data_IF_822050463775
#
_entry.id   IF_822050463775
#
_cell.length_a   1.000
_cell.length_b   1.000
_cell.length_c   1.000
_cell.angle_alpha   90.00
_cell.angle_beta   90.00
_cell.angle_gamma   90.00
#
_symmetry.space_group_name_H-M   'P 1'
#
loop_
_entity.id
_entity.type
_entity.pdbx_description
1 polymer ?
#
# COMPACT_ATOMS: atom_id res chain seq x y z
N UNK A 1 -14.18 -0.55 -34.15
CA UNK A 1 -14.48 -1.19 -33.25
C UNK A 1 -15.12 0.03 -31.95
N UNK A 2 -16.11 -0.24 -31.83
CA UNK A 2 -17.26 0.41 -30.85
C UNK A 2 -16.99 0.73 -29.63
N UNK A 3 -16.86 2.30 -29.42
CA UNK A 3 -16.37 2.19 -27.76
C UNK A 3 -18.29 2.06 -27.42
N UNK A 4 -17.66 1.16 -26.84
CA UNK A 4 -19.49 1.07 -25.44
C UNK A 4 -19.11 1.57 -24.98
N UNK A 5 -20.39 2.87 -25.12
CA UNK A 5 -20.02 3.96 -23.48
C UNK A 5 -20.37 3.24 -22.44
N UNK A 6 -19.85 3.31 -21.42
CA UNK A 6 -20.18 3.42 -20.36
C UNK A 6 -21.78 3.94 -19.71
N UNK A 7 -23.14 3.66 -20.22
CA UNK A 7 -24.02 4.29 -19.45
C UNK A 7 -24.01 4.00 -17.96
N UNK A 8 -23.24 4.74 -17.16
CA UNK A 8 -23.34 4.77 -15.46
C UNK A 8 -25.07 4.17 -15.28
N UNK A 9 -25.31 2.67 -14.51
CA UNK A 9 -26.44 2.03 -13.77
C UNK A 9 -26.55 2.82 -12.93
N UNK A 10 -27.73 2.76 -12.77
CA UNK A 10 -28.45 3.69 -11.28
C UNK A 10 -28.61 2.68 -10.58
N UNK A 11 -28.26 2.61 -9.29
CA UNK A 11 -28.02 1.77 -8.25
C UNK A 11 -28.78 2.07 -7.49
N UNK A 12 -29.90 2.57 -6.07
CA UNK A 12 -30.30 2.78 -4.78
C UNK A 12 -29.82 1.83 -4.18
N UNK A 13 -28.93 2.19 -2.57
CA UNK A 13 -28.54 2.05 -1.50
C UNK A 13 -29.42 2.49 -0.25
N UNK A 14 -29.73 1.21 0.31
CA UNK A 14 -30.56 1.90 1.53
C UNK A 14 -29.62 1.47 3.15
N UNK A 15 -29.59 2.63 3.73
CA UNK A 15 -28.94 2.43 4.94
C UNK A 15 -29.66 2.05 6.34
N UNK A 16 -29.33 1.39 7.30
CA UNK A 16 -29.94 1.56 8.37
C UNK A 16 -30.01 3.03 9.00
N UNK A 17 -30.75 3.06 10.26
CA UNK A 17 -30.59 4.51 10.65
C UNK A 17 -29.50 4.74 11.48
N UNK A 18 -28.71 3.72 11.71
CA UNK A 18 -27.26 3.93 12.78
C UNK A 18 -26.17 4.15 11.64
N UNK A 19 -25.82 4.03 10.54
CA UNK A 19 -25.20 4.26 9.55
C UNK A 19 -25.59 5.52 8.56
N UNK A 20 -26.67 5.49 8.27
CA UNK A 20 -27.41 6.84 7.56
C UNK A 20 -27.02 8.02 8.98
N UNK A 21 -26.75 7.91 10.13
CA UNK A 21 -26.51 9.04 11.41
C UNK A 21 -25.11 8.90 11.15
N UNK A 22 -24.25 7.71 11.11
CA UNK A 22 -22.93 7.29 10.90
C UNK A 22 -22.29 8.64 9.73
N UNK A 23 -22.64 8.47 8.38
CA UNK A 23 -22.24 8.92 7.36
C UNK A 23 -22.70 10.58 7.39
N UNK A 24 -23.92 11.15 7.55
CA UNK A 24 -24.88 12.44 8.10
C UNK A 24 -23.42 12.83 8.93
N UNK A 25 -23.12 12.64 9.96
CA UNK A 25 -22.07 12.73 11.09
C UNK A 25 -20.70 12.98 10.16
N UNK A 26 -19.95 12.14 9.35
CA UNK A 26 -19.01 12.33 8.51
C UNK A 26 -18.83 13.30 7.42
N UNK A 27 -20.21 13.90 7.01
CA UNK A 27 -20.23 14.49 6.05
C UNK A 27 -20.24 16.01 6.82
N UNK A 28 -21.03 16.57 8.06
CA UNK A 28 -21.10 17.47 8.55
C UNK A 28 -19.65 17.97 9.14
N UNK A 29 -18.94 16.90 9.79
CA UNK A 29 -17.81 17.22 10.25
C UNK A 29 -17.14 17.27 9.20
N UNK A 30 -17.19 17.53 7.88
CA UNK A 30 -16.20 17.52 6.85
C UNK A 30 -15.13 16.63 6.41
N UNK A 31 -15.47 15.88 7.03
CA UNK A 31 -14.16 14.26 6.63
C UNK A 31 -14.97 13.58 5.15
N UNK A 32 -15.99 13.87 4.90
CA UNK A 32 -16.26 13.27 3.74
C UNK A 32 -17.86 14.17 2.52
N UNK A 33 -17.51 14.31 1.77
CA UNK A 33 -17.41 15.69 0.92
C UNK A 33 -19.18 15.08 0.48
N UNK A 34 -19.66 14.00 0.84
CA UNK A 34 -21.11 13.49 0.81
C UNK A 34 -21.14 11.96 0.48
N UNK A 35 -22.44 11.43 0.23
CA UNK A 35 -22.35 10.02 0.01
C UNK A 35 -22.10 9.51 -1.01
N UNK A 36 -22.15 9.70 -2.38
CA UNK A 36 -21.66 9.11 -3.23
C UNK A 36 -19.95 9.18 -3.39
N UNK A 37 -19.55 9.98 -3.52
CA UNK A 37 -17.96 9.87 -2.64
C UNK A 37 -17.61 9.03 -2.36
N UNK A 38 -18.50 8.90 -1.19
CA UNK A 38 -17.89 7.73 0.10
C UNK A 38 -18.58 6.73 -0.33
N UNK A 39 -19.25 6.28 -1.19
CA UNK A 39 -19.47 4.99 -1.83
C UNK A 39 -18.76 4.75 -3.09
N UNK A 40 -18.08 5.79 -3.54
CA UNK A 40 -16.99 5.27 -4.69
C UNK A 40 -15.72 5.30 -4.14
N UNK A 41 -14.94 6.09 -2.96
CA UNK A 41 -13.84 5.37 -2.22
C UNK A 41 -14.24 4.07 -1.79
N UNK A 42 -15.05 3.72 -1.15
CA UNK A 42 -15.21 2.18 -0.37
C UNK A 42 -15.35 1.09 -1.34
N UNK A 43 -16.11 1.64 -2.79
CA UNK A 43 -15.55 0.19 -3.00
C UNK A 43 -14.58 -0.06 -3.81
N UNK A 44 -13.55 1.79 -3.99
CA UNK A 44 -12.43 1.17 -4.47
C UNK A 44 -11.76 0.44 -3.22
N UNK A 45 -11.56 1.13 -2.30
CA UNK A 45 -10.95 0.52 -1.31
C UNK A 45 -11.09 -1.04 -1.37
N UNK A 46 -12.50 -1.39 -1.20
CA UNK A 46 -12.95 -3.10 -0.76
C UNK A 46 -11.93 -3.65 -2.15
N UNK A 47 -12.11 -3.08 -3.31
CA UNK A 47 -11.93 -3.99 -4.72
C UNK A 47 -9.90 -3.55 -4.48
N UNK A 48 -9.51 -2.59 -3.87
CA UNK A 48 -7.85 -2.59 -3.87
C UNK A 48 -7.70 -3.60 -2.86
N UNK A 49 -8.00 -3.76 -2.03
CA UNK A 49 -7.57 -4.28 -0.50
C UNK A 49 -8.23 -6.10 -0.41
N UNK A 50 -9.08 -6.32 -1.24
CA UNK A 50 -9.38 -7.80 -1.61
C UNK A 50 -10.34 -7.95 -0.71
N UNK A 51 -10.97 -7.13 -0.07
CA UNK A 51 -11.94 -7.25 1.25
C UNK A 51 -12.85 -8.21 1.09
N UNK A 52 -13.10 -8.96 -0.07
CA UNK A 52 -14.00 -9.87 -0.16
C UNK A 52 -13.78 -11.29 0.23
N UNK A 53 -12.28 -11.14 -0.05
CA UNK A 53 -11.60 -12.22 0.78
C UNK A 53 -11.42 -12.56 2.40
N UNK A 54 -11.62 -11.31 2.75
CA UNK A 54 -11.77 -11.02 4.25
C UNK A 54 -12.79 -11.69 4.91
N UNK A 55 -12.38 -12.55 6.34
CA UNK A 55 -13.46 -12.82 6.39
C UNK A 55 -13.21 -12.56 8.36
N UNK A 56 -14.54 -11.57 8.56
CA UNK A 56 -15.36 -11.04 9.64
C UNK A 56 -15.23 -11.80 10.70
N UNK A 57 -15.24 -11.58 12.11
CA UNK A 57 -14.23 -10.91 12.84
C UNK A 57 -12.66 -12.01 12.16
N UNK A 58 -11.42 -10.86 12.12
CA UNK A 58 -10.37 -11.52 12.72
C UNK A 58 -9.79 -12.48 11.58
N UNK A 59 -9.81 -12.51 10.31
CA UNK A 59 -8.91 -12.77 9.32
C UNK A 59 -9.04 -11.84 8.20
N UNK A 60 -7.83 -11.61 8.16
CA UNK A 60 -7.72 -10.36 7.01
C UNK A 60 -6.27 -10.72 5.82
N UNK A 61 -6.60 -10.83 4.63
CA UNK A 61 -5.66 -11.19 3.22
C UNK A 61 -5.19 -10.24 2.59
N UNK A 62 -3.74 -10.31 2.34
CA UNK A 62 -3.47 -9.75 0.80
C UNK A 62 -3.01 -10.10 0.10
N UNK A 63 -3.73 -10.71 -0.80
CA UNK A 63 -3.72 -11.59 -2.01
C UNK A 63 -3.73 -13.30 -1.21
N UNK A 64 -2.48 -13.88 -0.63
CA UNK A 64 -2.53 -15.08 -0.06
C UNK A 64 -1.94 -15.51 0.65
N UNK A 65 -1.44 -13.60 1.61
CA UNK A 65 -0.91 -13.81 2.66
C UNK A 65 -2.06 -13.45 3.65
N UNK A 66 -2.20 -14.04 5.13
CA UNK A 66 -2.61 -13.18 6.11
C UNK A 66 -1.97 -12.32 6.80
N UNK A 67 -3.07 -11.18 7.05
CA UNK A 67 -2.03 -9.55 7.22
C UNK A 67 -2.87 -9.67 8.81
N UNK A 68 -2.52 -8.68 9.28
CA UNK A 68 -2.94 -8.08 10.75
C UNK A 68 -2.59 -6.31 10.29
N UNK A 69 -2.83 -5.48 11.38
CA UNK A 69 -3.13 -4.36 11.12
C UNK A 69 -2.04 -3.79 12.39
N UNK A 70 -1.15 -3.66 12.09
CA UNK A 70 0.02 -3.08 13.36
C UNK A 70 0.14 -1.43 13.02
N UNK A 71 0.07 -0.09 14.31
CA UNK A 71 0.82 0.59 14.29
C UNK A 71 2.00 1.33 13.78
N UNK A 72 2.02 1.99 13.18
CA UNK A 72 3.53 2.97 12.49
C UNK A 72 4.40 2.57 13.67
N UNK A 73 4.40 3.02 15.60
CA UNK A 73 4.75 2.19 16.38
C UNK A 73 5.32 1.48 16.72
N UNK A 74 4.46 0.56 16.16
CA UNK A 74 4.91 -1.39 16.80
C UNK A 74 5.72 -1.30 15.81
N UNK A 75 5.55 -1.61 14.71
CA UNK A 75 6.52 -1.64 13.42
C UNK A 75 8.03 -1.03 14.01
N UNK A 76 8.11 0.39 14.61
CA UNK A 76 9.26 0.78 14.41
C UNK A 76 9.84 0.03 15.77
N UNK A 77 9.42 -0.48 16.89
CA UNK A 77 9.50 -0.97 17.84
C UNK A 77 10.21 -2.49 17.37
N UNK A 78 9.71 -3.26 16.79
CA UNK A 78 9.98 -4.46 16.09
C UNK A 78 11.53 -3.73 15.39
N UNK A 79 11.38 -3.34 14.02
CA UNK A 79 12.55 -2.82 13.59
C UNK A 79 13.53 -2.38 14.78
N UNK A 80 13.68 -1.73 15.91
CA UNK A 80 14.74 -1.36 16.97
C UNK A 80 15.16 -2.67 17.72
N UNK A 81 14.24 -3.95 17.55
CA UNK A 81 14.61 -4.50 18.20
C UNK A 81 16.01 -5.29 17.38
N UNK A 82 16.06 -5.49 15.75
CA UNK A 82 16.98 -5.69 14.97
C UNK A 82 18.31 -4.90 15.74
N UNK A 83 19.45 -5.68 15.62
CA UNK A 83 20.71 -4.93 15.86
C UNK A 83 20.87 -4.17 14.32
N UNK A 84 21.15 -3.15 14.79
CA UNK A 84 21.80 -2.19 13.57
C UNK A 84 22.32 -2.43 12.07
N UNK A 85 23.75 -3.44 12.52
CA UNK A 85 24.38 -4.03 11.32
C UNK A 85 23.20 -4.91 10.87
N UNK A 86 22.33 -5.41 11.38
CA UNK A 86 21.22 -6.68 11.01
C UNK A 86 20.18 -6.03 10.05
N UNK A 87 19.65 -4.87 10.65
CA UNK A 87 18.49 -4.93 9.89
C UNK A 87 18.23 -4.27 8.33
N UNK A 88 19.79 -4.00 7.27
CA UNK A 88 19.38 -3.69 6.34
C UNK A 88 18.78 -5.58 5.54
N UNK A 89 19.63 -6.39 5.97
CA UNK A 89 19.18 -7.85 5.28
C UNK A 89 18.10 -8.14 5.64
N UNK A 90 17.79 -7.86 7.33
CA UNK A 90 16.70 -8.56 7.72
C UNK A 90 15.49 -8.35 6.90
N UNK A 91 15.60 -6.72 6.86
CA UNK A 91 14.57 -5.78 5.66
C UNK A 91 14.37 -6.11 4.41
N UNK A 92 15.42 -6.59 3.82
CA UNK A 92 15.37 -7.18 2.33
C UNK A 92 14.95 -8.88 2.37
N UNK A 93 15.25 -9.75 3.03
CA UNK A 93 14.13 -10.86 3.27
C UNK A 93 12.77 -10.77 3.17
N UNK A 94 12.09 -9.98 4.40
CA UNK A 94 10.56 -9.06 4.46
C UNK A 94 9.71 -8.24 3.42
N UNK A 95 10.86 -7.45 2.73
CA UNK A 95 10.78 -7.39 1.28
C UNK A 95 10.83 -7.92 -0.12
N UNK A 96 11.44 -9.38 0.26
CA UNK A 96 11.59 -10.20 -0.56
C UNK A 96 10.49 -11.76 -0.97
N UNK A 97 9.85 -11.40 0.34
CA UNK A 97 8.36 -12.25 1.18
C UNK A 97 7.11 -11.26 0.64
N UNK A 98 7.71 -10.03 0.92
CA UNK A 98 6.22 -9.54 0.23
C UNK A 98 6.70 -9.42 -1.54
N UNK A 99 6.98 -9.10 -1.91
CA UNK A 99 7.23 -9.49 -3.86
C UNK A 99 6.52 -10.69 -3.96
N UNK A 100 6.99 -11.76 -3.31
CA UNK A 100 5.85 -12.84 -3.62
C UNK A 100 4.51 -12.75 -3.49
N UNK A 101 4.08 -11.82 -2.74
CA UNK A 101 2.61 -11.83 -2.50
C UNK A 101 2.16 -10.80 -3.41
N UNK A 102 2.86 -9.66 -4.04
CA UNK A 102 2.58 -9.05 -4.84
C UNK A 102 2.54 -9.46 -6.24
N UNK A 103 3.47 -10.40 -6.65
CA UNK A 103 3.80 -11.61 -7.51
C UNK A 103 2.21 -12.44 -7.58
N UNK A 104 1.73 -12.89 -6.72
CA UNK A 104 1.11 -13.76 -6.82
C UNK A 104 -0.87 -13.14 -7.03
N UNK A 105 -0.75 -11.81 -6.36
CA UNK A 105 -1.98 -10.89 -6.22
C UNK A 105 -2.13 -10.70 -7.95
N UNK A 106 -0.42 -9.69 -8.54
CA UNK A 106 -0.84 -9.31 -9.53
C UNK A 106 -0.17 -10.10 -11.02
N UNK A 107 -0.20 -11.13 -10.75
CA UNK A 107 0.19 -11.83 -11.91
C UNK A 107 1.65 -11.48 -12.32
N UNK A 108 2.59 -10.68 -11.85
CA UNK A 108 3.36 -9.92 -12.60
C UNK A 108 4.95 -10.25 -11.73
N UNK A 109 5.89 -10.44 -12.36
CA UNK A 109 7.48 -10.46 -11.89
C UNK A 109 7.97 -9.25 -11.13
N UNK A 110 7.86 -8.96 -9.88
CA UNK A 110 8.08 -8.11 -9.46
C UNK A 110 9.70 -7.55 -9.46
N UNK A 111 10.84 -8.32 -10.16
CA UNK A 111 12.01 -8.06 -10.57
C UNK A 111 12.44 -7.46 -11.45
N UNK A 112 11.40 -7.55 -12.36
CA UNK A 112 11.30 -7.02 -14.06
C UNK A 112 11.30 -5.43 -13.98
N UNK A 113 11.90 -4.71 -14.50
CA UNK A 113 12.12 -2.87 -14.34
C UNK A 113 10.82 -2.91 -14.25
N UNK A 114 9.93 -3.06 -15.61
CA UNK A 114 8.85 -2.39 -16.44
C UNK A 114 7.65 -2.61 -15.64
N UNK A 115 7.69 -3.60 -14.34
CA UNK A 115 6.50 -3.76 -13.55
C UNK A 115 6.72 -3.09 -12.13
N UNK A 116 8.02 -2.23 -11.91
CA UNK A 116 8.09 -1.71 -10.51
C UNK A 116 6.78 -0.55 -10.30
N UNK A 117 6.11 -0.10 -11.70
CA UNK A 117 5.42 1.34 -11.14
C UNK A 117 4.34 0.24 -10.79
N UNK A 118 3.87 -0.65 -11.00
CA UNK A 118 2.53 -1.82 -10.35
C UNK A 118 3.16 -2.22 -8.51
N UNK A 119 4.15 -2.42 -9.04
CA UNK A 119 4.70 -2.90 -7.41
C UNK A 119 4.88 -1.83 -6.60
N UNK A 120 5.37 -0.66 -6.56
CA UNK A 120 5.41 0.40 -5.80
C UNK A 120 3.80 1.07 -5.45
N UNK A 121 3.11 1.28 -6.98
CA UNK A 121 1.82 1.41 -6.47
C UNK A 121 1.17 0.54 -5.45
N UNK A 122 1.12 -0.92 -5.58
CA UNK A 122 0.61 -1.55 -4.50
C UNK A 122 1.32 -1.55 -3.14
N UNK A 123 2.41 -1.04 -2.90
CA UNK A 123 2.72 -0.84 -2.07
C UNK A 123 2.60 0.40 -1.27
N UNK A 124 2.15 1.14 -2.15
CA UNK A 124 1.10 2.84 -1.94
C UNK A 124 0.48 2.45 -1.05
N UNK A 125 -0.57 1.56 -2.11
CA UNK A 125 -1.91 0.99 -1.29
C UNK A 125 -2.16 0.11 -0.20
N UNK A 126 -0.82 -0.74 0.43
CA UNK A 126 -0.46 -1.16 1.46
C UNK A 126 -0.10 -0.23 2.45
N UNK A 127 -0.60 0.72 2.08
CA UNK A 127 -0.17 2.27 3.45
C UNK A 127 1.62 2.15 3.99
N UNK A 128 2.52 1.64 2.64
CA UNK A 128 3.99 2.15 3.02
C UNK A 128 4.33 3.55 2.75
N UNK A 129 3.50 4.25 2.68
CA UNK A 129 4.03 5.58 1.93
C UNK A 129 3.18 6.18 0.30
N UNK A 130 3.18 7.47 0.49
CA UNK A 130 2.88 7.85 -1.32
C UNK A 130 4.58 7.45 -2.10
N UNK A 131 4.30 6.57 -2.60
CA UNK A 131 5.55 5.92 -3.37
C UNK A 131 5.58 6.44 -4.88
N UNK A 132 6.27 6.60 -5.64
CA UNK A 132 6.08 6.92 -7.15
C UNK A 132 7.24 6.47 -7.77
N UNK A 133 7.79 5.87 -8.95
CA UNK A 133 8.77 6.12 -9.76
C UNK A 133 9.10 6.94 -10.41
N UNK A 134 10.23 8.09 -10.37
CA UNK A 134 10.84 8.60 -11.56
C UNK A 134 12.00 8.83 -12.43
N UNK A 135 11.91 8.13 -13.32
CA UNK A 135 13.07 7.23 -14.62
C UNK A 135 13.47 6.29 -13.02
N UNK A 136 14.83 6.57 -12.95
CA UNK A 136 15.55 5.38 -11.87
C UNK A 136 15.42 5.79 -10.76
N UNK A 137 14.94 7.02 -10.07
CA UNK A 137 14.43 7.36 -8.61
C UNK A 137 12.85 6.67 -8.46
N UNK A 138 13.31 5.98 -6.63
CA UNK A 138 12.29 5.82 -5.96
C UNK A 138 12.26 7.49 -5.27
N UNK A 139 10.46 7.87 -5.18
CA UNK A 139 10.47 8.95 -4.40
C UNK A 139 9.66 8.44 -3.41
N UNK A 140 9.48 8.45 -1.97
CA UNK A 140 8.69 8.39 -1.17
C UNK A 140 8.02 9.42 -0.14
N UNK A 141 7.26 10.12 -0.03
CA UNK A 141 6.62 10.92 0.77
C UNK A 141 5.84 10.27 2.12
N UNK A 142 5.99 10.48 3.07
CA UNK A 142 5.03 10.26 4.24
C UNK A 142 5.26 8.89 4.62
N UNK A 143 6.77 8.06 4.66
CA UNK A 143 7.32 6.91 5.12
C UNK A 143 6.46 6.02 5.96
N UNK A 144 6.02 4.74 5.91
CA UNK A 144 5.72 4.48 7.39
C UNK A 144 6.70 3.60 8.10
N UNK A 145 7.81 3.31 7.20
CA UNK A 145 9.18 3.18 8.29
C UNK A 145 9.87 4.00 8.06
N UNK A 146 9.65 4.57 9.18
CA UNK A 146 11.01 5.63 9.38
C UNK A 146 12.33 5.40 9.51
N UNK A 147 13.12 4.30 9.85
CA UNK A 147 14.45 3.72 9.87
C UNK A 147 14.90 3.75 8.24
N UNK A 148 15.69 4.59 7.98
CA UNK A 148 16.03 4.24 6.57
C UNK A 148 17.32 3.35 6.02
N UNK A 149 18.19 2.43 6.85
CA UNK A 149 18.13 1.34 6.39
C UNK A 149 17.34 0.52 6.58
N UNK A 150 16.25 0.05 7.40
CA UNK A 150 15.84 -0.85 7.17
C UNK A 150 14.34 -0.37 5.98
N UNK A 151 14.08 0.74 5.80
CA UNK A 151 13.22 1.26 4.20
C UNK A 151 14.14 0.78 3.40
N UNK A 152 15.14 0.92 3.14
CA UNK A 152 16.21 0.33 1.93
C UNK A 152 16.27 -0.75 1.75
N UNK A 153 16.50 -1.78 2.75
CA UNK A 153 16.55 -3.30 2.52
C UNK A 153 15.25 -3.57 1.98
N UNK A 154 14.45 -2.81 2.75
CA UNK A 154 13.29 -3.70 2.54
C UNK A 154 12.72 -3.35 1.03
N UNK A 155 12.81 -1.70 0.78
CA UNK A 155 12.78 -2.00 -1.01
C UNK A 155 13.85 -2.56 -1.85
N UNK A 156 14.51 -2.69 -1.69
CA UNK A 156 16.11 -3.68 -2.59
C UNK A 156 15.27 -5.25 -2.62
N UNK A 157 14.60 -5.39 -1.47
CA UNK A 157 14.08 -6.97 -1.23
C UNK A 157 12.69 -6.93 -2.18
N UNK A 158 11.93 -5.70 -2.04
CA UNK A 158 11.14 -5.89 -2.89
C UNK A 158 11.22 -6.04 -4.47
N UNK A 159 11.80 -5.16 -5.00
CA UNK A 159 12.44 -4.67 -6.05
C UNK A 159 13.59 -5.38 -6.78
N UNK A 160 14.07 -6.50 -5.85
CA UNK A 160 15.30 -7.12 -6.62
C UNK A 160 16.63 -6.30 -7.23
N UNK A 161 16.84 -5.15 -6.88
CA UNK A 161 17.53 -3.75 -6.96
C UNK A 161 18.30 -3.07 -6.11
N UNK A 162 19.86 -3.05 -6.44
CA UNK A 162 20.17 -2.12 -5.15
C UNK A 162 19.85 -0.44 -4.85
N UNK A 163 19.64 -0.29 -3.84
CA UNK A 163 19.06 1.35 -3.70
C UNK A 163 20.22 2.25 -2.98
N UNK A 164 20.35 3.26 -3.61
CA UNK A 164 21.18 4.28 -2.92
C UNK A 164 20.59 5.35 -2.27
N UNK A 165 20.41 5.64 -1.20
CA UNK A 165 19.99 6.82 -0.66
C UNK A 165 20.28 8.05 -1.44
N UNK A 166 19.79 8.88 -1.88
CA UNK A 166 20.41 10.35 -2.35
C UNK A 166 19.44 11.74 -1.38
N UNK A 167 18.44 11.10 -1.21
CA UNK A 167 17.93 12.12 0.00
C UNK A 167 17.28 11.16 1.63
N UNK A 168 17.84 11.98 2.28
CA UNK A 168 17.58 10.94 3.70
C UNK A 168 16.27 11.92 4.48
N UNK A 169 15.70 12.82 3.92
CA UNK A 169 14.50 13.47 4.88
C UNK A 169 13.36 13.80 3.66
N UNK A 170 12.22 13.86 4.31
CA UNK A 170 11.01 13.75 3.47
C UNK A 170 10.55 14.80 2.58
N UNK A 171 10.10 14.68 1.15
CA UNK A 171 10.75 13.10 0.38
C UNK A 171 11.84 12.28 0.16
N UNK A 172 11.71 11.27 1.07
CA UNK A 172 12.74 10.64 0.65
C UNK A 172 13.29 10.18 -0.84
N UNK A 173 14.47 10.33 -1.38
CA UNK A 173 14.61 9.74 -2.54
C UNK A 173 15.52 8.62 -2.84
N UNK A 174 15.54 7.66 -3.73
CA UNK A 174 16.46 6.45 -3.92
C UNK A 174 16.73 6.57 -5.16
N UNK A 175 18.12 5.98 -5.77
CA UNK A 175 18.65 6.00 -6.78
C UNK A 175 18.66 4.26 -6.95
N UNK A 176 18.05 3.90 -8.42
CA UNK A 176 18.26 2.80 -8.29
C UNK A 176 19.66 2.22 -8.83
N UNK A 177 20.22 1.59 -8.71
CA UNK A 177 21.87 0.90 -9.18
C UNK A 177 21.51 -0.36 -10.22
N UNK A 178 21.66 -0.48 -11.12
CA UNK A 178 21.71 -1.68 -11.80
C UNK A 178 22.93 -2.17 -11.67
#
# INVERSE_FOLDING_TARGET
MREASLVGKRTTVIFDQGDRQYLENLIRDGKEPGIKPFIAKMVEVYRTMAIHDWKFPGEYYIGISRAAFFSQQNIQLMIDLVPEENRRDAARKIGAATAVSIQASLNIDPRLAENWPKVLDRLRVFGYGDIMLRDSYVVIKNPFISNLTFLTGFLEGVLDAKLEPKITTSPLVFEISH
#
